data_IF_476390341716
#
_entry.id   IF_476390341716
#
_cell.length_a   1.000
_cell.length_b   1.000
_cell.length_c   1.000
_cell.angle_alpha   90.00
_cell.angle_beta   90.00
_cell.angle_gamma   90.00
#
_symmetry.space_group_name_H-M   'P 1'
#
loop_
_entity.id
_entity.type
_entity.pdbx_description
1 polymer ?
#
# COMPACT_ATOMS: atom_id res chain seq x y z
N UNK A 1 -34.98 -0.09 2.06
CA UNK A 1 -33.53 -0.06 3.03
C UNK A 1 -32.27 -0.02 2.09
N UNK A 2 -31.17 0.96 1.88
CA UNK A 2 -30.01 0.92 1.06
C UNK A 2 -29.18 0.21 1.61
N UNK A 3 -27.88 -0.90 1.39
CA UNK A 3 -27.12 -1.29 1.92
C UNK A 3 -25.40 -0.32 1.76
N UNK A 4 -24.85 0.63 2.57
CA UNK A 4 -23.54 1.06 2.69
C UNK A 4 -22.83 0.14 2.92
N UNK A 5 -21.54 0.28 2.23
CA UNK A 5 -20.13 -0.73 2.04
C UNK A 5 -19.14 0.39 1.53
N UNK A 6 -17.86 -0.05 2.30
CA UNK A 6 -16.89 0.77 2.46
C UNK A 6 -15.77 -0.49 1.56
N UNK A 7 -14.51 0.11 1.31
CA UNK A 7 -13.58 -0.91 0.73
C UNK A 7 -12.45 -0.05 1.56
N UNK A 8 -10.90 -1.36 1.86
CA UNK A 8 -9.83 -1.27 2.24
C UNK A 8 -9.23 -1.40 1.16
N UNK A 9 -7.94 -1.00 1.21
CA UNK A 9 -6.83 -1.77 0.81
C UNK A 9 -5.56 -1.61 1.67
N UNK A 10 -5.02 -2.51 1.92
CA UNK A 10 -4.09 -3.31 2.87
C UNK A 10 -3.06 -3.01 2.23
N UNK A 11 -1.69 -2.51 2.73
CA UNK A 11 -0.61 -2.79 2.25
C UNK A 11 0.20 -3.16 3.27
N UNK A 12 1.34 -3.64 2.96
CA UNK A 12 2.23 -4.87 4.16
C UNK A 12 3.53 -4.76 3.73
N UNK A 13 4.58 -3.82 4.59
CA UNK A 13 5.57 -3.39 4.64
C UNK A 13 7.06 -4.08 5.60
N UNK A 14 7.71 -4.47 5.46
CA UNK A 14 8.55 -4.54 6.09
C UNK A 14 10.21 -3.62 6.24
N UNK A 15 10.16 -3.66 7.40
CA UNK A 15 11.29 -2.69 7.62
C UNK A 15 13.04 -3.22 6.83
N UNK A 16 13.19 -2.36 6.77
CA UNK A 16 14.84 -2.62 5.88
C UNK A 16 16.17 -2.46 6.67
N UNK A 17 15.63 -1.66 7.86
CA UNK A 17 16.73 -1.85 9.07
C UNK A 17 16.21 -2.76 10.12
N UNK A 18 15.10 -2.78 10.95
CA UNK A 18 14.89 -3.42 11.65
C UNK A 18 13.73 -4.85 11.89
N UNK A 19 13.59 -4.69 10.72
CA UNK A 19 13.11 -6.40 9.65
C UNK A 19 11.41 -6.94 10.39
N UNK A 20 11.11 -6.21 11.54
CA UNK A 20 9.55 -5.79 11.81
C UNK A 20 8.80 -5.57 10.50
N UNK A 21 7.27 -6.13 10.60
CA UNK A 21 6.88 -5.83 9.43
C UNK A 21 5.55 -4.71 10.31
N UNK A 22 4.60 -3.78 9.11
CA UNK A 22 3.55 -2.88 9.52
C UNK A 22 2.75 -2.85 8.45
N UNK A 23 1.49 -2.60 8.66
CA UNK A 23 0.54 -2.61 7.51
C UNK A 23 -0.32 -0.98 7.70
N UNK A 24 -0.41 -1.20 6.50
CA UNK A 24 -1.44 0.47 6.14
C UNK A 24 -2.60 0.26 5.63
N UNK A 25 -3.82 0.70 6.07
CA UNK A 25 -4.99 0.50 5.35
C UNK A 25 -5.16 1.58 4.58
N UNK A 26 -5.83 1.98 3.82
CA UNK A 26 -5.76 3.05 2.99
C UNK A 26 -7.45 2.69 2.65
N UNK A 27 -8.04 3.67 2.35
CA UNK A 27 -9.70 3.56 1.62
C UNK A 27 -9.79 3.95 -0.06
N UNK A 28 -10.42 3.84 -0.71
CA UNK A 28 -10.53 4.19 -2.24
C UNK A 28 -9.41 4.67 -2.86
N UNK A 29 -8.38 5.48 -2.49
CA UNK A 29 -7.58 6.57 -2.80
C UNK A 29 -6.51 5.77 -2.90
N UNK A 30 -5.98 4.94 -2.14
CA UNK A 30 -4.62 3.86 -2.78
C UNK A 30 -3.83 4.51 -1.20
N UNK A 31 -2.55 4.70 -1.74
CA UNK A 31 -1.32 5.07 -1.07
C UNK A 31 -0.96 6.61 -1.25
N UNK A 32 -1.01 7.45 -0.47
CA UNK A 32 -0.81 8.95 -1.43
C UNK A 32 0.78 8.47 -2.12
N UNK A 33 1.21 9.21 -3.29
CA UNK A 33 2.19 9.46 -3.67
C UNK A 33 3.13 9.99 -2.76
N UNK A 34 2.84 10.92 -1.85
CA UNK A 34 3.63 11.60 -1.02
C UNK A 34 4.24 10.86 0.03
N UNK A 35 3.29 9.76 0.33
CA UNK A 35 3.97 8.47 1.47
C UNK A 35 5.34 7.96 0.85
N UNK A 36 5.28 7.76 -0.20
CA UNK A 36 6.34 6.93 -1.00
C UNK A 36 7.65 7.23 -0.37
N UNK A 37 7.34 8.68 -0.32
CA UNK A 37 8.85 9.55 -0.39
C UNK A 37 9.87 9.70 0.69
N UNK A 38 8.77 9.04 2.08
CA UNK A 38 9.39 9.24 3.73
C UNK A 38 9.19 8.18 4.36
N UNK A 39 8.77 7.00 4.10
CA UNK A 39 8.19 5.70 4.86
C UNK A 39 8.64 5.76 6.03
N UNK A 40 7.93 6.01 7.03
CA UNK A 40 8.83 6.04 8.62
C UNK A 40 7.96 4.37 9.02
N UNK A 41 9.62 3.63 9.83
CA UNK A 41 9.23 2.78 10.71
C UNK A 41 8.13 3.05 11.83
N UNK A 42 7.19 2.90 12.33
CA UNK A 42 6.86 2.85 13.55
C UNK A 42 7.84 1.80 14.66
N UNK A 43 8.55 1.23 14.21
CA UNK A 43 8.84 0.56 15.37
C UNK A 43 10.27 1.24 15.89
N UNK A 44 11.63 1.61 14.74
CA UNK A 44 13.07 2.08 15.32
C UNK A 44 12.86 3.20 14.79
N UNK A 45 11.82 3.73 14.10
CA UNK A 45 12.27 5.18 13.46
C UNK A 45 12.88 5.70 12.26
N UNK A 46 13.78 4.66 11.45
CA UNK A 46 13.83 4.33 10.26
C UNK A 46 13.02 4.89 9.27
N UNK A 47 13.69 6.05 8.35
CA UNK A 47 12.88 6.69 7.35
C UNK A 47 13.73 6.26 6.23
N UNK A 48 13.05 5.85 5.15
CA UNK A 48 13.75 5.07 3.65
C UNK A 48 12.42 5.24 2.13
N UNK A 49 12.81 4.97 1.76
CA UNK A 49 12.13 5.18 0.48
C UNK A 49 11.21 3.84 -0.21
N UNK A 50 10.09 3.95 -0.56
CA UNK A 50 9.80 2.70 -0.94
C UNK A 50 10.58 1.61 -1.79
N UNK A 51 11.22 0.60 -2.16
CA UNK A 51 12.35 0.20 -3.50
C UNK A 51 11.11 0.29 -4.39
N UNK A 52 11.62 0.41 -5.56
CA UNK A 52 11.61 0.57 -6.83
C UNK A 52 10.35 -1.03 -7.56
N UNK A 53 10.69 -1.74 -7.21
CA UNK A 53 10.18 -2.80 -6.76
C UNK A 53 8.35 -3.08 -6.41
N UNK A 54 8.65 -2.41 -5.33
CA UNK A 54 7.41 -1.98 -5.12
C UNK A 54 6.55 -0.94 -5.21
N UNK A 55 6.82 -0.25 -5.80
CA UNK A 55 6.42 0.75 -6.26
C UNK A 55 5.78 0.64 -7.92
N UNK A 56 7.00 -0.63 -8.44
CA UNK A 56 6.43 -1.24 -9.73
C UNK A 56 4.75 -2.07 -9.44
N UNK A 57 5.13 -2.48 -8.55
CA UNK A 57 3.76 -3.52 -7.79
C UNK A 57 2.81 -2.53 -7.60
N UNK A 58 2.83 -1.85 -7.07
CA UNK A 58 1.63 -0.40 -7.04
C UNK A 58 1.38 0.24 -7.99
N UNK A 59 2.11 0.11 -9.43
CA UNK A 59 1.38 0.62 -10.17
C UNK A 59 0.70 -0.24 -10.77
N UNK A 60 1.10 -1.32 -11.26
CA UNK A 60 0.13 -2.35 -11.34
C UNK A 60 -0.87 -2.91 -11.20
N UNK A 61 -1.31 -2.84 -9.75
CA UNK A 61 -2.28 -3.08 -8.69
C UNK A 61 -2.82 -1.41 -9.08
N UNK A 62 -2.90 -0.68 -8.99
CA UNK A 62 -3.41 0.51 -9.67
C UNK A 62 -4.30 0.01 -10.92
N UNK A 63 -3.40 -0.14 -11.64
CA UNK A 63 -3.82 -0.31 -13.16
C UNK A 63 -5.24 -1.38 -13.40
N UNK A 64 -4.74 -2.36 -13.03
CA UNK A 64 -6.01 -3.71 -12.77
C UNK A 64 -6.85 -3.15 -12.18
N UNK A 65 -6.81 -2.14 -10.79
CA UNK A 65 -8.52 -1.90 -10.33
C UNK A 65 -8.97 -1.03 -11.64
N UNK A 66 -8.56 -0.66 -12.35
CA UNK A 66 -9.25 0.72 -13.28
C UNK A 66 -9.69 -0.07 -14.37
N UNK A 67 -8.72 -1.16 -14.33
CA UNK A 67 -9.32 -2.21 -16.14
C UNK A 67 -10.58 -3.46 -15.48
N UNK A 68 -11.16 -2.88 -14.34
CA UNK A 68 -11.78 -3.89 -13.65
C UNK A 68 -12.12 -5.27 -13.84
N UNK A 69 -10.33 -5.64 -14.50
CA UNK A 69 -9.94 -7.20 -14.52
C UNK A 69 -9.65 -7.75 -12.95
N UNK A 70 -10.44 -8.65 -12.13
CA UNK A 70 -10.24 -9.30 -10.83
C UNK A 70 -9.37 -10.26 -11.44
N UNK A 71 -8.18 -10.50 -10.68
CA UNK A 71 -7.63 -11.56 -10.85
C UNK A 71 -8.24 -12.68 -10.33
N UNK A 72 -8.38 -13.73 -11.09
CA UNK A 72 -9.13 -15.82 -11.35
C UNK A 72 -8.39 -15.99 -10.15
N UNK A 73 -8.03 -16.12 -8.82
CA UNK A 73 -7.72 -17.34 -7.72
C UNK A 73 -7.29 -18.37 -8.55
#
# INVERSE_FOLDING_TARGET
>A
MAHLYTVEKIYNFTCSHCKNWWSYATGHKGLPLYIQQNFYCPHCGHRDSVGEDAKARMKTTEQWVKRGRHPSQ
#
